data_IF_520851473314
#
_entry.id   IF_520851473314
#
_cell.length_a   1.000
_cell.length_b   1.000
_cell.length_c   1.000
_cell.angle_alpha   90.00
_cell.angle_beta   90.00
_cell.angle_gamma   90.00
#
_symmetry.space_group_name_H-M   'P 1'
#
loop_
_entity.id
_entity.type
_entity.pdbx_description
1 polymer ?
#
# COMPACT_ATOMS: atom_id res chain seq x y z
N UNK A 1 -4.77 14.98 -3.71
CA UNK A 1 -5.81 14.28 -3.76
C UNK A 1 -5.37 12.73 -3.63
N UNK A 2 -6.31 11.63 -3.07
CA UNK A 2 -5.68 10.14 -3.05
C UNK A 2 -5.79 9.76 -4.78
N UNK A 3 -6.41 10.20 -5.08
CA UNK A 3 -6.50 9.89 -6.86
C UNK A 3 -5.87 10.44 -7.89
N UNK A 4 -5.05 11.17 -7.88
CA UNK A 4 -4.04 12.20 -8.13
C UNK A 4 -2.62 11.14 -7.98
N UNK A 5 -2.57 10.91 -6.38
CA UNK A 5 -1.22 9.67 -6.76
C UNK A 5 -0.71 8.47 -7.72
N UNK A 6 -0.13 8.99 -8.69
CA UNK A 6 -0.01 7.96 -9.57
C UNK A 6 1.26 6.59 -8.54
N UNK A 7 0.20 5.64 -8.27
CA UNK A 7 0.25 4.54 -7.87
C UNK A 7 1.52 3.27 -8.74
N UNK A 8 1.44 3.66 -10.10
CA UNK A 8 2.35 2.66 -10.77
C UNK A 8 3.62 2.64 -10.33
N UNK A 9 3.79 3.68 -10.42
CA UNK A 9 5.42 4.09 -9.52
C UNK A 9 5.59 2.88 -8.27
N UNK A 10 6.96 2.84 -7.69
CA UNK A 10 7.19 3.11 -6.06
C UNK A 10 6.75 4.23 -5.59
N UNK A 11 5.98 3.69 -4.80
CA UNK A 11 5.43 4.58 -3.71
C UNK A 11 5.33 4.03 -2.26
N UNK A 12 5.90 4.87 -1.26
CA UNK A 12 5.61 4.05 0.20
C UNK A 12 4.33 4.98 1.16
N UNK A 13 3.51 4.59 1.62
CA UNK A 13 2.34 5.32 2.08
C UNK A 13 2.35 5.10 3.39
N UNK A 14 2.46 6.19 4.26
CA UNK A 14 2.70 6.41 5.77
C UNK A 14 1.79 6.96 6.09
N UNK A 15 0.73 5.68 7.33
CA UNK A 15 -0.37 6.29 7.81
C UNK A 15 0.08 6.42 9.37
N UNK A 16 -0.57 7.55 9.98
CA UNK A 16 -0.48 8.03 11.35
C UNK A 16 -0.91 7.26 12.36
N UNK A 17 -1.25 7.58 13.90
CA UNK A 17 -1.81 6.84 14.61
C UNK A 17 -2.79 8.01 14.88
N UNK A 18 -3.83 7.35 15.33
CA UNK A 18 -5.24 7.79 15.22
C UNK A 18 -5.71 9.11 16.00
N UNK A 19 -4.73 9.26 17.08
CA UNK A 19 -4.58 10.37 17.82
C UNK A 19 -3.50 11.67 17.42
N UNK A 20 -2.49 11.05 16.87
CA UNK A 20 -1.52 12.39 16.64
C UNK A 20 -1.23 12.20 15.45
N UNK A 21 -1.65 11.50 14.33
CA UNK A 21 -1.54 11.52 12.71
C UNK A 21 -0.54 11.12 12.83
N UNK A 22 0.53 11.76 11.84
CA UNK A 22 1.93 11.68 10.93
C UNK A 22 2.35 12.22 11.99
N UNK A 23 3.86 11.99 12.45
CA UNK A 23 4.75 12.59 13.65
C UNK A 23 5.07 13.62 12.08
N UNK A 24 6.20 14.93 12.76
CA UNK A 24 6.44 16.12 12.25
C UNK A 24 7.60 15.82 11.11
N UNK A 25 8.16 14.49 11.62
CA UNK A 25 9.80 13.91 11.11
C UNK A 25 9.27 13.57 10.00
N UNK A 26 8.73 12.46 10.27
CA UNK A 26 8.01 11.70 9.03
C UNK A 26 7.20 12.49 7.88
N UNK A 27 6.64 13.85 8.33
CA UNK A 27 5.95 14.64 7.03
C UNK A 27 6.98 15.32 5.99
N UNK A 28 8.27 15.89 7.23
CA UNK A 28 9.32 16.80 6.82
C UNK A 28 9.99 15.77 5.84
N UNK A 29 10.27 14.22 6.23
CA UNK A 29 10.89 13.30 5.12
C UNK A 29 9.94 12.66 3.67
N UNK A 30 8.76 12.98 3.83
CA UNK A 30 7.57 12.42 2.91
C UNK A 30 7.67 13.21 1.64
N UNK A 31 7.64 12.82 0.74
CA UNK A 31 7.39 13.51 -0.79
C UNK A 31 6.32 14.37 -0.70
N UNK A 32 5.35 14.22 -0.16
CA UNK A 32 4.12 14.96 0.13
C UNK A 32 2.74 14.41 0.88
N UNK A 33 1.96 14.62 1.16
CA UNK A 33 0.79 14.04 1.81
C UNK A 33 -0.29 14.34 0.52
N UNK A 34 -1.90 13.14 1.39
CA UNK A 34 -2.69 13.47 0.24
C UNK A 34 -4.07 13.59 1.46
N UNK A 35 -4.87 13.71 1.10
CA UNK A 35 -6.74 13.33 1.78
C UNK A 35 -7.21 11.87 0.65
N UNK A 36 -8.53 11.44 1.67
CA UNK A 36 -9.28 10.88 0.72
C UNK A 36 -10.51 11.67 0.99
N UNK A 37 -11.03 12.14 -0.19
CA UNK A 37 -11.76 13.10 -0.16
C UNK A 37 -13.28 12.50 0.45
N UNK A 38 -13.91 13.03 1.18
CA UNK A 38 -14.56 13.12 2.40
C UNK A 38 -16.09 14.02 2.09
N UNK A 39 -17.13 13.07 2.06
CA UNK A 39 -18.35 14.21 1.77
C UNK A 39 -19.08 14.13 3.13
N UNK A 40 -19.63 15.10 4.00
CA UNK A 40 -20.36 15.85 4.86
C UNK A 40 -19.60 15.59 6.59
N UNK A 41 -20.04 15.62 7.43
CA UNK A 41 -19.71 15.94 8.29
C UNK A 41 -18.24 15.49 9.57
N UNK A 42 -18.08 14.24 8.80
CA UNK A 42 -16.52 13.52 9.62
C UNK A 42 -15.85 14.11 9.34
N UNK A 43 -14.40 14.29 10.05
CA UNK A 43 -13.33 14.93 9.53
C UNK A 43 -12.40 13.76 9.41
N UNK A 44 -12.65 12.61 9.35
CA UNK A 44 -11.57 11.51 9.40
C UNK A 44 -11.81 9.85 9.31
N UNK A 45 -11.30 8.88 8.07
CA UNK A 45 -11.34 7.92 8.86
C UNK A 45 -11.03 6.58 9.43
N UNK A 46 -11.47 6.10 10.08
CA UNK A 46 -10.65 4.82 10.61
C UNK A 46 -9.65 4.52 9.84
N UNK A 47 -8.43 4.55 10.41
CA UNK A 47 -7.05 4.10 9.99
C UNK A 47 -7.22 3.10 9.06
N UNK A 48 -7.48 1.61 9.54
CA UNK A 48 -7.67 0.52 8.52
C UNK A 48 -8.19 1.13 7.58
N UNK A 49 -9.66 1.68 7.09
CA UNK A 49 -10.36 1.89 6.26
C UNK A 49 -9.57 3.00 5.66
N UNK A 50 -9.19 3.38 6.22
CA UNK A 50 -8.18 4.80 5.20
C UNK A 50 -6.79 3.65 4.23
N UNK A 51 -6.35 3.07 4.87
CA UNK A 51 -5.11 1.93 4.53
C UNK A 51 -6.37 1.60 3.59
N UNK A 52 -7.09 0.76 3.35
CA UNK A 52 -7.97 -0.08 2.69
C UNK A 52 -8.24 0.56 1.53
N UNK A 53 -8.66 1.67 1.74
CA UNK A 53 -9.26 2.54 0.25
C UNK A 53 -7.98 3.27 -0.75
N UNK A 54 -6.82 3.12 0.23
CA UNK A 54 -5.62 4.25 -0.42
C UNK A 54 -5.00 2.93 -1.70
N UNK A 55 -5.13 1.32 -0.61
CA UNK A 55 -4.44 -0.38 -1.14
C UNK A 55 -5.12 -0.02 -2.74
N UNK A 56 -6.95 0.16 -2.12
CA UNK A 56 -7.77 -0.55 -3.36
C UNK A 56 -7.47 0.51 -4.89
N UNK A 57 -7.24 1.80 -4.12
CA UNK A 57 -7.24 2.74 -5.64
C UNK A 57 -5.80 2.52 -6.23
N UNK A 58 -4.77 1.90 -5.24
CA UNK A 58 -3.27 1.48 -5.83
C UNK A 58 -3.61 0.60 -6.68
N UNK A 59 -4.07 -0.93 -6.69
CA UNK A 59 -4.58 -2.11 -7.14
C UNK A 59 -5.16 -1.55 -8.13
N UNK A 60 -6.17 -0.82 -8.38
CA UNK A 60 -6.57 -0.36 -9.69
C UNK A 60 -5.77 0.23 -10.70
N UNK A 61 -4.89 1.31 -9.93
CA UNK A 61 -3.99 2.04 -11.02
C UNK A 61 -2.99 0.59 -11.64
N UNK A 62 -2.42 -0.27 -10.47
CA UNK A 62 -1.48 -0.92 -10.88
C UNK A 62 -2.19 -2.23 -12.03
N UNK A 63 -3.42 -2.27 -11.63
CA UNK A 63 -4.10 -3.30 -12.65
C UNK A 63 -4.07 -2.96 -13.50
N UNK A 64 -4.86 -1.94 -14.36
CA UNK A 64 -5.01 -0.96 -15.46
C UNK A 64 -3.73 -0.93 -16.23
N UNK A 65 -2.36 -0.72 -15.32
CA UNK A 65 -1.09 -1.00 -15.59
C UNK A 65 -0.82 -1.98 -16.26
N UNK A 66 -1.36 -2.93 -15.61
CA UNK A 66 -0.44 -4.42 -15.80
C UNK A 66 0.45 -4.78 -15.49
N UNK A 67 0.44 -4.56 -14.34
CA UNK A 67 1.79 -4.99 -13.33
C UNK A 67 1.01 -6.12 -12.55
N UNK A 68 0.43 -6.80 -12.87
CA UNK A 68 -0.36 -7.79 -12.11
C UNK A 68 -0.40 -8.90 -12.90
N UNK A 69 0.09 -9.23 -14.47
CA UNK A 69 0.19 -10.00 -15.33
C UNK A 69 1.33 -10.47 -15.39
N UNK A 70 2.47 -9.71 -14.72
CA UNK A 70 3.53 -10.69 -14.78
C UNK A 70 4.38 -10.44 -13.38
N UNK A 71 4.65 -11.82 -13.10
CA UNK A 71 5.30 -11.42 -11.18
C UNK A 71 6.56 -10.14 -12.16
N UNK A 72 6.98 -9.15 -10.68
CA UNK A 72 8.26 -8.24 -10.96
C UNK A 72 9.13 -8.69 -10.16
N UNK A 73 8.90 -10.11 -9.59
CA UNK A 73 9.91 -10.61 -8.52
C UNK A 73 10.83 -11.30 -8.98
N UNK A 74 11.75 -11.34 -8.60
CA UNK A 74 13.21 -12.66 -9.39
C UNK A 74 12.67 -13.75 -8.91
N UNK A 75 12.88 -14.76 -9.98
CA UNK A 75 12.87 -16.12 -9.64
C UNK A 75 13.28 -16.74 -8.29
N UNK A 76 14.68 -16.25 -7.38
CA UNK A 76 15.46 -16.51 -6.66
C UNK A 76 14.62 -16.00 -5.49
N UNK A 77 14.17 -14.99 -5.61
CA UNK A 77 13.87 -14.08 -4.13
C UNK A 77 12.39 -14.37 -3.98
N UNK A 78 11.67 -15.07 -4.95
CA UNK A 78 10.15 -15.49 -4.88
C UNK A 78 10.50 -17.07 -4.04
N UNK A 79 11.43 -17.77 -4.42
CA UNK A 79 11.63 -19.22 -3.93
C UNK A 79 12.43 -18.98 -2.60
N UNK A 80 13.24 -18.13 -1.93
CA UNK A 80 13.47 -18.05 -0.66
C UNK A 80 12.44 -17.63 0.38
N UNK A 81 11.36 -16.69 -0.67
CA UNK A 81 10.13 -16.48 -0.02
C UNK A 81 9.43 -17.75 0.68
N UNK A 82 9.05 -18.41 -0.36
CA UNK A 82 8.20 -19.16 -0.21
C UNK A 82 8.60 -20.51 0.70
N UNK A 83 9.71 -20.80 0.92
CA UNK A 83 11.21 -21.55 1.61
C UNK A 83 10.45 -20.91 3.19
N UNK A 84 10.60 -19.81 3.21
CA UNK A 84 10.47 -18.89 4.76
C UNK A 84 9.09 -19.06 5.14
N UNK A 85 8.25 -19.17 4.43
CA UNK A 85 7.00 -18.88 4.25
C UNK A 85 6.17 -20.52 4.57
N UNK A 86 6.95 -22.01 4.66
CA UNK A 86 6.66 -22.83 4.35
C UNK A 86 6.10 -23.38 3.20
N UNK A 87 5.71 -22.84 2.15
CA UNK A 87 5.06 -23.27 1.20
C UNK A 87 5.51 -24.42 0.79
N UNK A 88 6.93 -24.99 0.90
CA UNK A 88 7.70 -26.15 -0.09
C UNK A 88 7.51 -26.86 1.13
N UNK A 89 6.63 -27.27 2.40
CA UNK A 89 6.88 -28.20 3.37
C UNK A 89 5.57 -29.45 3.09
N UNK A 90 4.53 -28.63 2.82
CA UNK A 90 3.23 -29.09 2.54
C UNK A 90 3.29 -30.02 0.87
N UNK A 91 4.27 -30.28 0.13
CA UNK A 91 4.58 -31.07 -0.73
C UNK A 91 5.26 -32.03 -0.89
N UNK A 92 5.47 -32.18 0.88
CA UNK A 92 6.46 -33.87 1.31
C UNK A 92 5.24 -34.40 1.72
N UNK A 93 4.31 -34.39 2.20
CA UNK A 93 3.34 -35.47 2.98
C UNK A 93 2.26 -36.06 1.12
#
# INVERSE_FOLDING_TARGET
SLYEIDFTKSVALVFGNEHSGVSDEVRTLADGNFIIPQMGIIQSLNISVACAVSIYEAFRQKQRAGHYLQSSMPKEKMNTLMNNWGFNEIEKQ
#
